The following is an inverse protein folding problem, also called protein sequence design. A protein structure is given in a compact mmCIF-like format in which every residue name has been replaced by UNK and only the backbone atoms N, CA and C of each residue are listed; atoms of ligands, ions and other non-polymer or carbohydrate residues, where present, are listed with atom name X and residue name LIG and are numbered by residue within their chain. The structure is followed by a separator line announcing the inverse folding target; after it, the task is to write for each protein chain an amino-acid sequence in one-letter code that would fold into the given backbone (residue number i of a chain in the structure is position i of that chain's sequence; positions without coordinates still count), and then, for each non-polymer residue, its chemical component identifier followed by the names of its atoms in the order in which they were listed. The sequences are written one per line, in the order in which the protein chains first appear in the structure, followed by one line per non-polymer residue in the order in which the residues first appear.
data_IF_221116939857
#
_entry.id   IF_221116939857
#
_cell.length_a   1.000
_cell.length_b   1.000
_cell.length_c   1.000
_cell.angle_alpha   90.00
_cell.angle_beta   90.00
_cell.angle_gamma   90.00
#
_symmetry.space_group_name_H-M   'P 1'
#
loop_
_entity.id
_entity.type
_entity.pdbx_description
1 polymer ?
#
# COMPACT_ATOMS: atom_id res chain seq x y z
N UNK A 1 -4.20 -12.95 17.42
CA UNK A 1 -4.07 -12.85 16.18
C UNK A 1 -3.43 -11.31 15.64
N UNK A 2 -2.32 -11.36 14.66
CA UNK A 2 -1.45 -10.48 14.40
C UNK A 2 -2.26 -9.60 13.07
N UNK A 3 -2.11 -8.46 13.12
CA UNK A 3 -2.77 -7.48 12.04
C UNK A 3 -1.85 -6.64 11.62
N UNK A 4 -1.27 -6.92 10.45
CA UNK A 4 0.12 -6.23 9.76
C UNK A 4 -0.39 -5.37 8.94
N UNK A 5 -0.13 -4.00 9.33
CA UNK A 5 -0.17 -2.71 8.14
C UNK A 5 1.03 -1.90 7.87
N UNK A 6 1.52 -1.63 6.62
CA UNK A 6 2.50 -0.75 6.66
C UNK A 6 2.19 0.34 6.29
N UNK A 7 2.90 1.55 7.20
CA UNK A 7 2.36 2.57 6.59
C UNK A 7 3.53 3.31 5.59
N UNK A 8 3.04 3.83 4.38
CA UNK A 8 4.12 4.66 3.33
C UNK A 8 4.71 5.56 3.99
N UNK A 9 6.28 5.56 3.06
CA UNK A 9 7.15 6.61 3.60
C UNK A 9 6.15 8.25 3.59
N UNK A 10 7.00 8.41 4.76
CA UNK A 10 6.96 9.75 4.71
C UNK A 10 7.69 10.96 3.92
N UNK A 11 7.36 11.48 2.27
CA UNK A 11 8.11 12.49 1.53
C UNK A 11 7.87 13.48 2.46
N UNK A 12 9.19 14.11 2.12
CA UNK A 12 9.98 15.37 2.69
C UNK A 12 8.91 16.68 1.50
N UNK A 13 7.74 16.40 1.20
CA UNK A 13 7.03 17.17 0.57
C UNK A 13 5.78 17.11 0.60
N UNK A 14 4.88 18.30 1.03
CA UNK A 14 3.31 17.89 1.49
C UNK A 14 2.67 17.52 0.21
N UNK A 15 2.48 16.38 -0.03
CA UNK A 15 0.70 15.54 -0.84
C UNK A 15 0.53 14.79 -0.41
N UNK A 16 -0.98 14.78 -0.96
CA UNK A 16 -1.77 14.29 -0.36
C UNK A 16 -1.73 12.63 -0.75
N UNK A 17 -1.24 11.56 0.99
CA UNK A 17 -2.00 10.17 0.94
C UNK A 17 -1.59 9.70 2.32
N UNK A 18 -2.11 9.44 2.88
CA UNK A 18 -1.80 9.36 4.62
C UNK A 18 -2.94 7.77 4.06
N UNK A 19 -2.68 6.88 3.32
CA UNK A 19 -3.18 5.80 3.25
C UNK A 19 -1.87 4.69 3.22
N UNK A 20 -2.87 3.62 4.50
CA UNK A 20 -1.84 2.06 4.43
C UNK A 20 -2.13 1.43 3.13
N UNK A 21 -0.68 1.01 3.19
CA UNK A 21 -0.03 0.10 1.90
C UNK A 21 -0.38 -1.37 2.80
N UNK A 22 -1.33 -2.42 1.25
CA UNK A 22 -0.85 -3.73 1.83
C UNK A 22 0.37 -4.58 2.12
N UNK A 23 1.15 -5.03 2.48
CA UNK A 23 2.36 -6.13 1.94
C UNK A 23 2.46 -6.33 0.95
N UNK A 24 4.15 -6.17 0.42
CA UNK A 24 4.53 -6.17 -0.90
C UNK A 24 3.71 -5.60 -1.78
N UNK A 25 3.60 -4.13 -1.22
CA UNK A 25 3.55 -3.33 -1.93
C UNK A 25 4.52 -2.84 -3.38
N UNK A 26 4.45 -1.63 -4.39
CA UNK A 26 5.42 -1.15 -4.74
C UNK A 26 5.88 0.16 -4.28
N UNK A 27 7.22 0.45 -3.88
CA UNK A 27 7.51 1.68 -3.21
C UNK A 27 8.89 1.93 -4.43
N UNK A 28 8.58 3.13 -4.46
CA UNK A 28 9.93 4.31 -5.03
C UNK A 28 11.23 4.12 -4.29
N UNK A 29 12.58 4.19 -4.50
CA UNK A 29 13.66 4.20 -3.99
C UNK A 29 13.81 5.20 -3.08
N UNK A 30 14.42 5.33 -2.59
CA UNK A 30 15.24 6.76 -1.03
C UNK A 30 14.27 7.06 -0.65
N UNK A 31 13.00 6.14 -0.47
CA UNK A 31 11.83 6.78 0.95
C UNK A 31 12.03 6.03 2.21
N UNK A 32 11.70 6.47 3.09
CA UNK A 32 12.01 5.82 4.53
C UNK A 32 10.47 4.63 4.86
N UNK A 33 10.97 3.42 5.13
CA UNK A 33 9.82 2.70 6.16
C UNK A 33 9.85 3.27 7.24
N UNK A 34 8.29 2.79 7.87
CA UNK A 34 8.01 2.49 9.40
C UNK A 34 6.81 1.52 9.44
N UNK A 35 6.70 0.58 9.85
CA UNK A 35 6.37 -1.02 10.30
C UNK A 35 5.16 -0.62 11.83
N UNK A 36 4.10 -0.91 11.33
CA UNK A 36 2.69 -0.79 12.42
C UNK A 36 2.46 -2.05 13.04
N UNK A 37 2.36 -2.57 13.67
CA UNK A 37 2.05 -4.27 13.93
C UNK A 37 0.64 -4.10 14.87
N UNK A 38 -0.28 -4.64 14.95
CA UNK A 38 -1.37 -4.78 16.11
C UNK A 38 -1.41 -6.15 16.36
N UNK A 39 -1.02 -6.14 17.47
CA UNK A 39 -1.06 -7.74 18.45
C UNK A 39 -2.25 -7.63 19.17
N UNK A 40 -3.15 -8.67 19.25
CA UNK A 40 -4.18 -8.74 20.16
C UNK A 40 -3.93 -10.12 21.34
N UNK A 41 -4.44 -10.05 21.96
CA UNK A 41 -4.49 -11.66 23.38
C UNK A 41 -5.70 -12.00 22.82
N UNK A 42 -5.71 -13.10 22.63
CA UNK A 42 -6.88 -13.79 22.23
C UNK A 42 -6.90 -15.15 23.45
N UNK A 43 -6.04 -14.80 24.37
CA UNK A 43 -6.01 -15.78 25.53
C UNK A 43 -6.90 -15.62 26.45
N UNK A 44 -7.94 -16.58 27.28
CA UNK A 44 -9.20 -16.04 28.15
C UNK A 44 -8.88 -15.43 29.42
N UNK A 45 -7.14 -15.11 29.68
CA UNK A 45 -6.54 -14.06 30.91
C UNK A 45 -5.67 -13.14 30.35
N UNK A 46 -5.64 -12.45 30.78
CA UNK A 46 -4.64 -10.75 31.06
C UNK A 46 -3.35 -11.30 30.66
N UNK A 47 -2.44 -10.90 29.79
CA UNK A 47 -0.81 -11.09 29.33
C UNK A 47 -0.44 -9.69 29.12
N UNK A 48 0.57 -9.91 29.63
CA UNK A 48 1.95 -8.92 29.44
C UNK A 48 2.48 -9.05 27.45
N UNK A 49 1.83 -8.54 26.76
CA UNK A 49 2.34 -9.05 25.24
C UNK A 49 3.72 -8.54 24.66
N UNK A 50 4.35 -8.66 23.41
CA UNK A 50 5.55 -8.13 23.08
C UNK A 50 5.52 -8.36 21.68
N UNK A 51 6.49 -7.80 21.19
CA UNK A 51 7.03 -8.16 19.94
C UNK A 51 8.36 -8.38 19.46
N UNK A 52 8.39 -9.00 18.29
CA UNK A 52 10.10 -8.35 17.53
C UNK A 52 9.77 -8.78 16.50
N UNK A 53 10.63 -7.93 15.61
CA UNK A 53 10.94 -8.21 14.37
C UNK A 53 11.98 -7.82 13.70
N UNK A 54 12.48 -8.24 12.43
CA UNK A 54 13.92 -8.12 11.47
C UNK A 54 13.40 -7.28 10.48
N UNK A 55 13.72 -6.57 9.71
CA UNK A 55 13.57 -6.03 8.49
C UNK A 55 14.58 -5.91 7.72
N UNK A 56 14.97 -7.18 6.85
CA UNK A 56 15.79 -7.44 5.61
C UNK A 56 15.77 -6.34 4.71
N UNK A 57 17.10 -5.72 3.55
CA UNK A 57 17.25 -5.65 2.53
C UNK A 57 17.38 -6.37 1.25
N UNK A 58 17.08 -5.87 0.31
CA UNK A 58 17.44 -7.23 -1.26
C UNK A 58 18.25 -8.10 -1.06
N UNK A 59 19.51 -7.53 -0.57
CA UNK A 59 20.92 -8.32 -0.23
C UNK A 59 20.64 -8.90 1.08
N UNK A 60 20.04 -9.26 1.67
CA UNK A 60 19.65 -9.70 2.96
C UNK A 60 20.23 -9.31 4.46
N UNK A 61 20.29 -7.72 3.81
CA UNK A 61 21.03 -7.12 4.99
C UNK A 61 19.83 -6.60 6.23
N UNK A 62 20.18 -7.26 7.52
CA UNK A 62 19.12 -6.12 8.70
C UNK A 62 19.40 -4.38 8.27
N UNK A 63 18.07 -4.28 8.46
CA UNK A 63 17.61 -2.44 8.09
C UNK A 63 17.23 -1.88 9.57
N UNK A 64 16.68 -3.09 9.95
CA UNK A 64 15.37 -3.01 11.01
C UNK A 64 15.47 -4.16 12.04
N UNK A 65 16.03 -4.13 13.50
CA UNK A 65 15.54 -5.30 14.38
C UNK A 65 15.07 -4.66 15.69
N UNK A 66 13.53 -4.53 15.79
CA UNK A 66 12.85 -4.10 16.61
C UNK A 66 12.00 -4.89 17.34
N UNK A 67 12.45 -4.49 18.97
CA UNK A 67 11.70 -5.34 20.16
C UNK A 67 11.07 -4.15 20.56
N UNK A 68 9.65 -4.24 21.55
CA UNK A 68 9.44 -3.70 22.50
C UNK A 68 8.34 -4.86 23.20
N UNK A 69 7.92 -4.57 24.35
CA UNK A 69 6.89 -4.81 25.29
C UNK A 69 5.80 -4.07 25.91
N UNK A 70 4.42 -4.34 25.63
CA UNK A 70 3.39 -3.36 26.05
C UNK A 70 3.36 -2.47 27.35
N UNK A 71 3.44 -1.39 27.30
CA UNK A 71 3.65 -0.42 28.26
C UNK A 71 2.98 0.57 28.37
N UNK A 72 2.45 1.63 29.69
CA UNK A 72 1.39 2.66 29.20
C UNK A 72 2.77 3.85 30.45
N UNK A 73 3.18 4.51 29.99
CA UNK A 73 3.62 5.71 31.08
C UNK A 73 4.99 5.11 31.59
N UNK A 74 5.92 3.81 30.87
CA UNK A 74 6.77 3.47 30.94
C UNK A 74 6.71 2.20 32.46
N UNK A 75 4.97 1.65 32.45
CA UNK A 75 4.94 0.59 33.50
C UNK A 75 4.34 -0.49 32.78
N UNK A 76 4.51 -1.64 32.66
CA UNK A 76 4.98 -2.74 32.17
C UNK A 76 3.09 -2.86 32.87
N UNK A 77 2.09 -3.56 31.52
CA UNK A 77 0.53 -4.00 31.94
C UNK A 77 0.56 -4.75 30.94
N UNK A 78 -0.39 -5.62 31.20
CA UNK A 78 -0.79 -6.83 30.70
C UNK A 78 -2.26 -5.74 30.00
N UNK A 79 -2.57 -6.52 28.57
CA UNK A 79 -3.55 -6.80 27.85
C UNK A 79 -4.55 -7.62 28.06
N UNK A 80 -5.76 -7.21 28.30
CA UNK A 80 -7.08 -7.81 28.83
C UNK A 80 -8.00 -8.72 27.70
N UNK A 81 -8.61 -9.70 27.99
CA UNK A 81 -8.67 -10.95 26.45
C UNK A 81 -9.90 -10.22 25.87
N UNK A 82 -8.83 -9.95 24.52
CA UNK A 82 -9.75 -9.62 23.40
C UNK A 82 -9.33 -7.94 22.98
N UNK A 83 -8.30 -7.68 23.39
CA UNK A 83 -7.62 -6.47 23.41
C UNK A 83 -6.22 -6.81 22.70
N UNK A 84 -6.39 -5.04 21.64
CA UNK A 84 -5.41 -5.23 20.49
C UNK A 84 -4.49 -4.14 21.46
N UNK A 85 -2.79 -3.91 21.09
CA UNK A 85 -1.83 -2.86 21.38
C UNK A 85 -1.29 -2.58 19.94
N UNK A 86 -1.12 -1.88 19.72
CA UNK A 86 -0.23 -1.38 18.52
C UNK A 86 0.97 -0.84 18.62
N UNK A 87 2.04 -1.63 18.51
CA UNK A 87 3.59 -1.42 18.34
C UNK A 87 4.04 -0.33 17.04
N UNK A 88 5.05 0.30 17.11
CA UNK A 88 5.76 1.16 15.99
C UNK A 88 7.19 1.01 16.33
N UNK A 89 7.44 0.82 14.95
CA UNK A 89 8.95 0.63 14.78
C UNK A 89 9.60 2.02 14.53
N UNK A 90 10.68 1.70 14.62
CA UNK A 90 11.85 2.81 13.98
C UNK A 90 11.84 3.00 12.57
N UNK A 91 12.38 4.08 11.79
CA UNK A 91 12.36 4.44 10.41
C UNK A 91 14.22 3.84 10.11
N UNK A 92 13.74 3.37 8.81
CA UNK A 92 14.73 2.45 8.07
C UNK A 92 14.59 3.03 6.82
N UNK A 93 16.00 3.32 6.05
CA UNK A 93 15.94 3.85 4.40
C UNK A 93 15.40 2.79 3.29
N UNK A 94 14.96 2.82 2.58
CA UNK A 94 15.00 2.37 1.20
C UNK A 94 15.47 2.65 0.12
N UNK A 95 16.57 2.07 0.03
CA UNK A 95 17.72 2.72 -0.72
C UNK A 95 18.21 1.78 -1.83
N UNK A 96 17.73 0.70 -1.97
CA UNK A 96 18.18 -0.21 -2.63
C UNK A 96 17.06 -0.70 -3.26
N UNK A 97 17.13 -1.04 -4.61
CA UNK A 97 15.79 -2.00 -5.70
C UNK A 97 15.53 -2.75 -5.41
N UNK A 98 14.59 -3.53 -4.99
CA UNK A 98 14.06 -5.39 -5.06
C UNK A 98 13.48 -4.91 -3.71
N UNK A 99 13.24 -6.85 -3.09
CA UNK A 99 11.86 -6.71 -1.92
C UNK A 99 12.93 -6.97 -1.14
N UNK A 100 12.20 -5.94 0.12
CA UNK A 100 12.66 -6.00 1.48
C UNK A 100 11.74 -7.32 2.20
N UNK A 101 12.24 -8.06 3.43
CA UNK A 101 11.69 -9.15 3.69
C UNK A 101 11.41 -8.26 4.94
N UNK A 102 10.48 -8.85 5.48
CA UNK A 102 9.79 -8.87 7.38
C UNK A 102 9.55 -10.05 7.68
N UNK A 103 10.39 -10.23 8.84
CA UNK A 103 9.83 -11.27 10.29
C UNK A 103 9.64 -10.82 11.07
N UNK A 104 8.32 -11.37 11.50
CA UNK A 104 8.03 -10.46 13.08
C UNK A 104 7.13 -11.59 13.53
N UNK A 105 7.41 -11.81 14.97
CA UNK A 105 7.12 -12.59 16.34
C UNK A 105 6.47 -11.78 17.37
N UNK A 106 5.38 -12.34 17.53
CA UNK A 106 4.29 -11.94 18.48
C UNK A 106 4.98 -12.87 19.87
N UNK A 107 5.01 -12.04 20.85
CA UNK A 107 5.54 -12.66 22.07
C UNK A 107 4.50 -12.56 23.12
N UNK A 108 4.58 -13.90 24.28
CA UNK A 108 4.22 -13.46 25.71
C UNK A 108 5.05 -13.70 26.34
N UNK A 109 5.31 -13.29 27.66
CA UNK A 109 5.83 -13.87 29.10
C UNK A 109 7.20 -13.16 28.92
N UNK A 110 7.56 -11.67 29.24
CA UNK A 110 8.83 -11.09 29.19
C UNK A 110 10.15 -11.86 29.78
N UNK A 111 9.98 -12.55 31.15
CA UNK A 111 10.93 -13.21 31.47
C UNK A 111 10.96 -14.49 31.23
N UNK A 112 10.48 -15.09 29.94
CA UNK A 112 10.81 -16.11 29.61
C UNK A 112 10.21 -16.38 28.36
N UNK A 113 9.99 -15.28 27.27
CA UNK A 113 9.20 -15.08 25.97
C UNK A 113 8.82 -16.17 24.94
N UNK A 114 8.09 -16.74 25.21
CA UNK A 114 7.32 -17.34 23.92
C UNK A 114 6.35 -16.91 22.62
N UNK A 115 6.97 -17.13 21.59
CA UNK A 115 5.96 -16.55 19.95
C UNK A 115 4.72 -17.79 20.03
N UNK A 116 3.93 -16.60 19.94
CA UNK A 116 2.64 -16.78 20.04
C UNK A 116 1.89 -16.86 18.46
N UNK A 117 2.39 -15.90 17.86
CA UNK A 117 1.88 -15.81 16.54
C UNK A 117 3.40 -15.34 15.66
N UNK A 118 3.28 -15.62 14.36
CA UNK A 118 4.25 -15.58 13.59
C UNK A 118 4.32 -15.09 12.14
N UNK A 119 5.25 -14.11 11.27
CA UNK A 119 4.92 -13.65 10.08
C UNK A 119 6.28 -13.70 9.89
N UNK A 120 6.30 -14.33 8.12
CA UNK A 120 7.54 -13.97 7.64
C UNK A 120 7.49 -13.65 5.85
N UNK A 121 7.73 -12.87 5.20
CA UNK A 121 7.40 -12.92 4.23
C UNK A 121 7.99 -11.67 3.67
N UNK A 122 7.77 -10.92 2.15
CA UNK A 122 7.40 -9.44 1.68
C UNK A 122 7.28 -8.61 2.75
N UNK A 123 7.82 -7.83 3.22
CA UNK A 123 6.94 -6.03 3.09
C UNK A 123 6.82 -5.25 2.23
N UNK A 124 7.80 -5.25 1.17
CA UNK A 124 7.29 -4.24 0.00
C UNK A 124 8.75 -4.67 -1.09
N UNK A 125 8.64 -4.27 -2.21
CA UNK A 125 8.95 -4.36 -3.07
C UNK A 125 9.64 -2.71 -3.97
N UNK A 126 10.78 -2.63 -3.64
CA UNK A 126 11.12 -0.94 -4.14
C UNK A 126 11.77 -0.85 -5.41
N UNK A 127 11.21 0.21 -6.25
CA UNK A 127 11.72 0.51 -8.17
C UNK A 127 12.19 1.48 -8.18
N UNK A 128 13.15 1.45 -8.88
CA UNK A 128 13.02 2.87 -9.52
C UNK A 128 11.98 3.42 -10.63
N UNK A 129 10.77 2.82 -10.29
CA UNK A 129 9.50 3.70 -11.19
C UNK A 129 9.26 4.53 -10.54
N UNK A 130 9.16 5.73 -11.00
CA UNK A 130 8.54 6.93 -10.24
C UNK A 130 6.79 6.57 -10.64
N UNK A 131 6.17 6.64 -9.63
CA UNK A 131 4.78 5.95 -9.70
C UNK A 131 3.92 7.15 -10.58
N UNK A 132 3.14 6.24 -11.58
CA UNK A 132 2.91 6.92 -12.84
C UNK A 132 2.17 8.48 -12.11
N UNK A 133 2.42 9.80 -12.46
CA UNK A 133 1.65 10.85 -11.88
C UNK A 133 0.55 10.26 -13.09
N UNK A 134 -0.64 10.64 -13.12
CA UNK A 134 -1.77 10.51 -14.07
C UNK A 134 -2.90 11.79 -14.10
N UNK A 135 -2.30 12.12 -14.88
CA UNK A 135 -3.56 13.83 -15.09
C UNK A 135 -5.13 13.33 -15.94
N UNK A 136 -5.90 13.58 -15.09
CA UNK A 136 -7.38 12.87 -15.77
C UNK A 136 -7.03 14.11 -16.83
N UNK A 137 -7.37 13.46 -18.42
CA UNK A 137 -7.88 14.40 -19.64
C UNK A 137 -9.03 14.43 -20.20
N UNK A 138 -9.62 13.24 -19.69
CA UNK A 138 -11.09 13.06 -20.22
C UNK A 138 -12.16 12.71 -19.33
N UNK A 139 -13.29 13.18 -18.64
CA UNK A 139 -13.92 12.96 -17.53
C UNK A 139 -15.57 13.18 -18.52
N UNK A 140 -16.25 11.91 -19.02
CA UNK A 140 -17.57 11.63 -19.36
C UNK A 140 -18.61 10.97 -18.43
N UNK A 141 -19.44 12.09 -17.79
CA UNK A 141 -20.74 11.66 -17.77
C UNK A 141 -21.78 11.19 -18.11
N UNK A 142 -22.70 10.09 -18.31
CA UNK A 142 -24.00 9.95 -19.61
C UNK A 142 -25.03 9.81 -18.41
N UNK A 143 -26.22 10.84 -19.01
CA UNK A 143 -27.21 10.87 -18.34
C UNK A 143 -27.55 9.83 -17.86
N UNK A 144 -27.55 8.33 -17.59
CA UNK A 144 -28.33 7.18 -17.45
C UNK A 144 -27.49 7.29 -16.02
N UNK A 145 -26.24 8.04 -15.29
CA UNK A 145 -25.51 7.89 -14.27
C UNK A 145 -26.42 8.75 -13.13
N UNK A 146 -27.33 9.80 -13.23
CA UNK A 146 -27.72 10.09 -12.38
C UNK A 146 -29.00 9.89 -12.17
N UNK A 147 -29.72 8.49 -12.80
CA UNK A 147 -30.83 7.74 -12.56
C UNK A 147 -30.98 6.09 -12.19
N UNK A 148 -29.33 6.05 -12.30
CA UNK A 148 -28.97 4.65 -12.14
C UNK A 148 -28.54 4.44 -10.44
N UNK A 149 -29.22 3.65 -9.90
CA UNK A 149 -28.69 2.71 -8.50
C UNK A 149 -28.69 1.32 -8.30
N UNK A 150 -27.28 1.19 -7.99
CA UNK A 150 -26.92 -0.18 -7.91
C UNK A 150 -25.24 -0.08 -8.41
N UNK A 151 -24.75 -1.75 -8.35
CA UNK A 151 -22.98 -1.46 -8.11
C UNK A 151 -22.70 -1.26 -9.49
N UNK A 152 -21.84 -0.51 -9.66
CA UNK A 152 -21.28 0.00 -11.26
C UNK A 152 -20.00 -1.64 -11.41
N UNK A 153 -19.57 -1.56 -12.22
CA UNK A 153 -18.24 -2.12 -13.03
C UNK A 153 -17.70 -1.06 -13.13
N UNK A 154 -16.42 -0.98 -12.64
CA UNK A 154 -15.47 0.01 -13.20
C UNK A 154 -13.94 -0.98 -13.91
N UNK A 155 -14.02 -0.45 -14.85
CA UNK A 155 -12.94 -1.25 -15.93
C UNK A 155 -12.27 0.01 -15.97
N UNK A 156 -10.56 -0.22 -16.03
CA UNK A 156 -9.62 0.58 -15.82
C UNK A 156 -8.62 -0.07 -17.41
N UNK A 157 -8.38 0.94 -18.05
CA UNK A 157 -7.58 0.25 -19.42
C UNK A 157 -6.36 1.38 -19.55
N UNK A 158 -5.20 0.94 -19.13
CA UNK A 158 -3.98 1.58 -19.42
C UNK A 158 -3.25 1.06 -21.05
N UNK A 159 -2.92 2.04 -21.77
CA UNK A 159 -2.16 2.01 -23.16
C UNK A 159 -1.05 3.12 -23.06
N UNK A 160 0.28 2.38 -23.23
CA UNK A 160 1.06 3.48 -23.73
C UNK A 160 0.87 4.03 -24.87
N UNK A 161 1.86 5.12 -24.62
CA UNK A 161 2.04 6.50 -25.98
C UNK A 161 3.23 6.89 -26.08
N UNK A 162 3.57 7.14 -27.19
CA UNK A 162 5.07 7.87 -27.42
C UNK A 162 4.35 9.68 -26.82
N UNK A 163 5.78 10.31 -26.14
CA UNK A 163 5.35 11.53 -25.70
C UNK A 163 5.07 12.47 -26.88
N UNK A 164 5.12 12.15 -27.85
CA UNK A 164 5.18 13.62 -29.29
C UNK A 164 3.65 13.18 -29.63
N UNK A 165 2.98 12.48 -29.16
CA UNK A 165 1.46 12.16 -29.48
C UNK A 165 0.99 12.95 -28.34
N UNK A 166 -0.10 14.16 -28.91
CA UNK A 166 -0.93 14.86 -27.90
C UNK A 166 -1.82 13.64 -27.78
N UNK A 167 -1.92 13.46 -26.19
CA UNK A 167 -2.95 12.40 -25.60
C UNK A 167 -4.05 12.68 -25.59
N UNK A 168 -4.55 14.16 -25.87
CA UNK A 168 -5.48 14.49 -26.15
C UNK A 168 -6.98 14.06 -26.81
N UNK A 169 -6.69 13.70 -28.29
CA UNK A 169 -7.32 13.71 -29.31
C UNK A 169 -7.87 12.26 -29.02
N UNK A 170 -7.01 11.60 -28.38
CA UNK A 170 -7.06 9.89 -28.21
C UNK A 170 -7.68 9.47 -27.04
N UNK A 171 -7.93 10.77 -26.11
CA UNK A 171 -8.98 10.30 -25.14
C UNK A 171 -10.19 10.14 -25.40
N UNK A 172 -10.63 11.40 -26.17
CA UNK A 172 -11.94 11.51 -27.01
C UNK A 172 -12.53 10.38 -27.63
N UNK A 173 -11.07 9.48 -28.76
CA UNK A 173 -11.49 8.80 -29.89
C UNK A 173 -11.70 7.36 -28.62
N UNK A 174 -11.19 7.35 -27.78
CA UNK A 174 -11.11 6.11 -26.64
C UNK A 174 -12.69 6.23 -26.23
N UNK A 175 -12.83 7.65 -25.23
CA UNK A 175 -14.54 7.33 -24.74
C UNK A 175 -15.69 6.98 -25.82
N UNK A 176 -15.66 7.65 -27.02
CA UNK A 176 -16.25 7.30 -28.31
C UNK A 176 -16.45 6.11 -28.69
N UNK A 177 -15.34 5.36 -28.81
CA UNK A 177 -15.55 3.57 -29.39
C UNK A 177 -15.96 3.30 -28.31
N UNK A 178 -15.55 3.28 -26.64
CA UNK A 178 -16.06 2.69 -26.08
C UNK A 178 -17.06 2.22 -25.19
N UNK A 179 -17.82 3.75 -25.82
CA UNK A 179 -19.32 3.95 -25.56
C UNK A 179 -19.76 3.32 -26.80
N UNK A 180 -19.90 3.30 -27.93
CA UNK A 180 -20.28 2.82 -29.08
C UNK A 180 -20.22 1.18 -29.08
N UNK A 181 -18.79 0.51 -28.59
CA UNK A 181 -19.15 -1.00 -28.16
C UNK A 181 -19.62 -1.49 -27.25
N UNK A 182 -20.24 -0.77 -25.75
CA UNK A 182 -20.66 -1.02 -24.92
C UNK A 182 -21.85 -0.79 -24.86
N UNK A 183 -22.66 0.48 -26.39
CA UNK A 183 -24.27 0.18 -26.72
C UNK A 183 -24.36 -0.86 -27.42
N UNK A 184 -23.35 -1.22 -28.70
CA UNK A 184 -23.88 -2.28 -29.53
C UNK A 184 -23.79 -3.28 -28.64
N UNK A 185 -23.13 -3.62 -27.39
CA UNK A 185 -23.67 -5.32 -26.68
C UNK A 185 -24.82 -5.09 -25.85
N UNK A 186 -25.16 -3.76 -25.90
CA UNK A 186 -26.81 -3.77 -25.03
C UNK A 186 -26.61 -3.45 -23.46
N UNK A 187 -25.09 -2.90 -23.78
CA UNK A 187 -24.97 -2.50 -22.00
C UNK A 187 -24.86 -0.38 -22.23
N UNK A 188 -24.78 0.43 -21.03
CA UNK A 188 -25.12 1.91 -21.16
C UNK A 188 -23.64 2.39 -20.07
N UNK A 189 -23.15 2.78 -20.42
CA UNK A 189 -21.85 3.51 -20.00
C UNK A 189 -22.49 4.65 -19.06
N UNK A 190 -22.28 4.48 -17.59
CA UNK A 190 -22.35 5.51 -16.48
C UNK A 190 -21.43 6.64 -16.44
N UNK A 191 -20.13 6.27 -16.09
CA UNK A 191 -18.98 7.04 -16.10
C UNK A 191 -17.85 6.72 -16.88
N UNK A 192 -16.93 7.40 -17.89
CA UNK A 192 -15.89 7.53 -18.30
C UNK A 192 -14.85 8.19 -17.97
N UNK A 193 -14.00 7.82 -17.36
CA UNK A 193 -12.48 8.41 -17.20
C UNK A 193 -11.54 8.14 -17.80
N UNK A 194 -10.66 9.09 -18.36
CA UNK A 194 -9.31 8.79 -19.07
C UNK A 194 -8.75 9.52 -18.56
N UNK A 195 -7.61 9.05 -18.47
CA UNK A 195 -5.87 9.24 -17.66
C UNK A 195 -5.16 8.87 -18.64
N UNK A 196 -4.30 10.28 -18.24
CA UNK A 196 -2.85 9.95 -18.52
C UNK A 196 -1.78 10.30 -18.52
N UNK A 197 -0.91 9.05 -18.41
CA UNK A 197 0.57 8.74 -17.46
C UNK A 197 1.56 10.37 -17.81
N UNK A 198 1.82 10.76 -17.08
CA UNK A 198 2.84 12.00 -16.95
C UNK A 198 4.13 12.03 -16.53
N UNK A 199 4.28 10.98 -16.62
CA UNK A 199 5.72 10.26 -15.94
C UNK A 199 6.75 10.80 -17.10
N UNK A 200 8.10 11.36 -16.32
CA UNK A 200 9.26 12.20 -17.13
C UNK A 200 9.69 11.10 -17.80
N UNK A 201 9.47 11.01 -19.33
CA UNK A 201 10.57 9.46 -20.33
C UNK A 201 11.92 9.92 -19.74
N UNK A 202 12.39 9.11 -19.18
CA UNK A 202 13.91 9.17 -18.58
C UNK A 202 14.49 8.73 -20.09
N UNK A 203 15.56 8.89 -20.70
CA UNK A 203 15.93 8.87 -22.29
C UNK A 203 16.76 7.58 -22.45
N UNK A 204 16.24 6.88 -22.20
CA UNK A 204 16.95 4.98 -21.63
C UNK A 204 16.13 4.23 -22.01
N UNK A 205 14.87 3.99 -22.53
CA UNK A 205 13.61 3.16 -22.63
C UNK A 205 13.65 2.60 -24.45
N UNK A 206 14.42 3.37 -25.12
CA UNK A 206 14.34 2.81 -26.87
C UNK A 206 14.60 1.66 -27.26
#
# INVERSE_FOLDING_TARGET
MMKLEVIYPSTNKPGPSKELLSLAASVPIGQSGLVHVWGRNDMSVPRHMGIHWVVKDPDGVVVEDYEDWVSVFGAKIELDPGDDHEFIGGRFDLSKEGTYTIAVSLLMNPDSPVIVDSYEGDLCTTTLEVPPEFELIQHTIYPYAYIYDGDVEVTIATFKTDPFTPAAWMGDKFASKLEEEVRARGGRPIEVKVYVDTTPLFWTNF
#
